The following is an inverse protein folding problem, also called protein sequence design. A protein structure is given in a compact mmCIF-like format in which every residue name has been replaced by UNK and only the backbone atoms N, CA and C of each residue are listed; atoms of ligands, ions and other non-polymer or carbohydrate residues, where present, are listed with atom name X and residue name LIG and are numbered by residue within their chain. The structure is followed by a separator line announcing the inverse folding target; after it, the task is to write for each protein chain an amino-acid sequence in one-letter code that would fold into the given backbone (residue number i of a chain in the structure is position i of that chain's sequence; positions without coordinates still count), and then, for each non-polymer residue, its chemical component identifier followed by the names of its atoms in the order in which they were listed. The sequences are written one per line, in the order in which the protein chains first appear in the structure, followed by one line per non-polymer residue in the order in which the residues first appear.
data_IF_932435934525
#
_entry.id   IF_932435934525
#
_cell.length_a   1.000
_cell.length_b   1.000
_cell.length_c   1.000
_cell.angle_alpha   90.00
_cell.angle_beta   90.00
_cell.angle_gamma   90.00
#
_symmetry.space_group_name_H-M   'P 1'
#
loop_
_entity.id
_entity.type
_entity.pdbx_description
1 polymer ?
#
# COMPACT_ATOMS: atom_id res chain seq x y z
N UNK A 1 -8.60 3.05 2.90
CA UNK A 1 -7.95 2.58 4.04
C UNK A 1 -6.40 2.29 4.40
N UNK A 2 -5.80 2.65 5.31
CA UNK A 2 -4.19 2.05 5.96
C UNK A 2 -4.57 1.16 7.02
N UNK A 3 -4.35 0.17 6.91
CA UNK A 3 -4.35 -0.62 8.00
C UNK A 3 -3.48 -1.71 8.46
N UNK A 4 -2.66 -0.65 9.44
CA UNK A 4 -1.77 -1.49 9.41
C UNK A 4 -1.74 -3.14 10.72
N UNK A 5 -0.82 -3.96 10.91
CA UNK A 5 -0.72 -5.34 11.33
C UNK A 5 0.53 -5.36 12.40
N UNK A 6 1.58 -5.47 11.34
CA UNK A 6 3.00 -5.61 12.36
C UNK A 6 3.57 -4.66 11.77
N UNK A 7 4.49 -3.75 12.75
CA UNK A 7 5.38 -2.65 12.45
C UNK A 7 6.91 -3.22 11.63
N UNK A 8 7.69 -2.51 11.89
CA UNK A 8 8.97 -2.84 11.12
C UNK A 8 9.49 -3.88 12.16
N UNK A 9 9.68 -5.18 11.88
CA UNK A 9 9.80 -6.18 12.78
C UNK A 9 11.28 -6.64 12.81
N UNK A 10 12.68 -6.40 13.11
CA UNK A 10 13.80 -6.90 13.15
C UNK A 10 13.78 -7.87 12.88
N UNK A 11 14.15 -8.60 12.19
CA UNK A 11 14.58 -10.38 12.40
C UNK A 11 16.66 -10.55 11.54
N UNK A 12 16.66 -11.64 12.42
CA UNK A 12 18.14 -11.90 12.24
C UNK A 12 18.38 -13.23 12.00
N UNK A 13 19.17 -13.78 11.16
CA UNK A 13 20.01 -14.40 10.57
C UNK A 13 21.44 -14.96 10.27
N UNK A 14 22.11 -16.14 10.37
CA UNK A 14 23.34 -16.55 10.51
C UNK A 14 23.30 -17.17 9.00
N UNK A 15 23.83 -17.20 7.54
CA UNK A 15 24.20 -18.05 7.12
C UNK A 15 24.70 -19.44 7.18
N UNK A 16 24.31 -20.42 6.69
CA UNK A 16 24.65 -21.65 6.85
C UNK A 16 26.28 -22.39 6.55
N UNK A 17 26.66 -21.64 5.39
CA UNK A 17 27.70 -21.77 4.29
C UNK A 17 28.96 -21.07 5.09
N UNK A 18 28.60 -19.76 5.40
CA UNK A 18 29.54 -18.69 5.27
C UNK A 18 29.71 -17.86 7.11
N UNK A 19 28.22 -18.16 7.88
CA UNK A 19 28.58 -17.87 8.72
C UNK A 19 28.57 -16.00 8.98
N UNK A 20 28.28 -16.16 7.66
CA UNK A 20 28.43 -14.13 7.90
C UNK A 20 27.04 -13.70 8.44
N UNK A 21 26.70 -12.74 9.38
CA UNK A 21 25.09 -12.60 10.24
C UNK A 21 24.32 -11.65 8.95
N UNK A 22 22.67 -12.07 8.94
CA UNK A 22 21.90 -11.39 7.90
C UNK A 22 21.08 -10.87 9.30
N UNK A 23 20.49 -9.24 8.29
CA UNK A 23 20.03 -8.52 9.16
C UNK A 23 18.27 -8.45 7.82
N UNK A 24 17.20 -8.66 8.19
CA UNK A 24 15.99 -8.15 7.46
C UNK A 24 14.86 -7.35 8.26
N UNK A 25 14.38 -6.36 7.55
CA UNK A 25 13.01 -6.15 8.44
C UNK A 25 11.78 -6.82 7.95
N UNK A 26 10.95 -6.68 8.26
CA UNK A 26 9.23 -7.31 7.88
C UNK A 26 8.11 -6.55 8.36
N UNK A 27 7.20 -6.02 8.06
CA UNK A 27 5.80 -5.82 7.96
C UNK A 27 4.94 -5.97 7.48
N UNK A 28 3.90 -6.05 7.89
CA UNK A 28 2.51 -6.64 7.25
C UNK A 28 1.39 -5.91 7.74
N UNK A 29 0.62 -5.05 6.53
CA UNK A 29 -0.95 -3.82 6.59
C UNK A 29 -1.35 -4.21 5.53
N UNK A 30 -3.02 -4.65 5.30
CA UNK A 30 -3.80 -4.21 4.51
C UNK A 30 -4.21 -3.17 4.17
N UNK A 31 -4.57 -2.95 2.56
CA UNK A 31 -5.40 -2.26 1.65
C UNK A 31 -6.80 -1.91 1.46
N UNK A 32 -7.51 -1.16 2.03
CA UNK A 32 -9.46 -1.62 1.13
C UNK A 32 -9.71 0.02 0.80
N UNK A 33 -10.84 -0.36 0.00
CA UNK A 33 -11.66 1.16 -0.64
C UNK A 33 -12.63 1.33 0.61
N UNK A 34 -12.96 2.33 0.53
CA UNK A 34 -13.98 2.90 0.81
C UNK A 34 -15.50 2.25 0.62
N UNK A 35 -16.10 1.72 0.84
CA UNK A 35 -17.24 0.56 0.56
C UNK A 35 -17.95 1.57 -0.44
N UNK A 36 -18.34 2.90 -0.19
CA UNK A 36 -19.00 4.33 -1.07
C UNK A 36 -18.22 4.99 -1.66
N UNK A 37 -16.86 4.42 -2.08
CA UNK A 37 -15.69 5.19 -2.81
C UNK A 37 -16.15 5.30 -4.51
N UNK A 38 -16.95 4.51 -4.83
CA UNK A 38 -18.08 4.40 -6.33
C UNK A 38 -19.37 4.99 -6.02
N UNK A 39 -20.11 6.46 -7.29
CA UNK A 39 -20.75 7.12 -7.40
C UNK A 39 -21.73 6.06 -7.80
N UNK A 40 -21.39 5.07 -8.48
CA UNK A 40 -22.76 3.99 -9.39
C UNK A 40 -22.24 3.23 -8.66
N UNK A 41 -23.78 1.83 -8.61
CA UNK A 41 -23.56 0.32 -8.54
C UNK A 41 -22.52 0.18 -9.26
N UNK A 42 -21.02 -0.30 -9.06
CA UNK A 42 -20.06 -0.76 -9.52
C UNK A 42 -19.27 -1.69 -8.89
N UNK A 43 -19.41 -3.09 -9.50
CA UNK A 43 -18.69 -4.59 -9.19
C UNK A 43 -17.14 -4.27 -8.64
N UNK A 44 -16.33 -3.61 -9.45
CA UNK A 44 -15.13 -2.85 -9.19
C UNK A 44 -15.38 -1.62 -8.19
N UNK A 45 -14.98 -1.95 -7.03
CA UNK A 45 -14.63 -0.77 -5.85
C UNK A 45 -13.17 -0.60 -5.46
N UNK A 46 -12.33 -1.15 -7.11
CA UNK A 46 -10.58 -0.71 -6.77
C UNK A 46 -10.86 -0.45 -8.07
N UNK A 47 -11.57 0.00 -9.36
CA UNK A 47 -11.11 0.59 -10.76
C UNK A 47 -10.35 2.17 -10.25
N UNK A 48 -9.28 2.21 -10.84
CA UNK A 48 -8.33 3.21 -11.37
C UNK A 48 -9.38 4.18 -11.35
N UNK A 49 -8.94 5.36 -10.89
CA UNK A 49 -9.86 6.53 -10.98
C UNK A 49 -10.96 6.96 -10.95
N UNK A 50 -12.03 5.53 -9.82
CA UNK A 50 -13.32 5.99 -9.32
C UNK A 50 -13.60 6.16 -8.11
N UNK A 51 -12.34 6.47 -7.12
CA UNK A 51 -13.09 6.94 -6.26
C UNK A 51 -13.06 8.33 -6.09
N UNK A 52 -14.60 8.41 -5.60
CA UNK A 52 -15.20 9.83 -5.59
C UNK A 52 -14.89 10.88 -4.35
N UNK A 53 -14.04 10.19 -3.70
CA UNK A 53 -12.86 11.17 -2.38
C UNK A 53 -12.33 11.89 -3.26
N UNK A 54 -11.38 11.75 -4.43
CA UNK A 54 -10.44 12.21 -4.95
C UNK A 54 -10.68 12.90 -5.96
N UNK A 55 -10.10 14.24 -6.23
CA UNK A 55 -10.16 14.51 -8.11
C UNK A 55 -8.82 15.11 -8.15
N UNK A 56 -8.18 14.34 -9.46
CA UNK A 56 -7.05 14.31 -10.00
C UNK A 56 -6.67 15.53 -10.83
N UNK A 57 -6.72 16.82 -10.90
CA UNK A 57 -5.85 17.76 -12.43
C UNK A 57 -4.52 17.73 -13.17
N UNK A 58 -4.49 17.48 -13.99
CA UNK A 58 -3.06 17.77 -14.83
C UNK A 58 -3.44 19.47 -15.10
N UNK A 59 -2.17 20.21 -14.69
CA UNK A 59 -1.88 21.73 -14.73
C UNK A 59 -0.46 21.92 -16.18
N UNK A 60 -1.35 22.42 -17.12
CA UNK A 60 -0.30 22.81 -18.39
C UNK A 60 0.21 23.86 -18.62
N UNK A 61 1.45 24.59 -19.14
CA UNK A 61 1.25 25.98 -19.69
C UNK A 61 1.41 26.88 -18.97
N UNK A 62 1.53 26.82 -17.53
CA UNK A 62 2.45 27.79 -16.51
C UNK A 62 3.53 28.53 -16.34
N UNK A 63 3.45 29.56 -17.58
CA UNK A 63 4.35 30.53 -17.93
C UNK A 63 3.79 31.98 -17.47
#
# INVERSE_FOLDING_TARGET
FYCPYVPLQMVRAVGENSFQPKIGFKTRYGLISNPFAALATSNDQGAVNSNVYYRRVQVTNLT
#
